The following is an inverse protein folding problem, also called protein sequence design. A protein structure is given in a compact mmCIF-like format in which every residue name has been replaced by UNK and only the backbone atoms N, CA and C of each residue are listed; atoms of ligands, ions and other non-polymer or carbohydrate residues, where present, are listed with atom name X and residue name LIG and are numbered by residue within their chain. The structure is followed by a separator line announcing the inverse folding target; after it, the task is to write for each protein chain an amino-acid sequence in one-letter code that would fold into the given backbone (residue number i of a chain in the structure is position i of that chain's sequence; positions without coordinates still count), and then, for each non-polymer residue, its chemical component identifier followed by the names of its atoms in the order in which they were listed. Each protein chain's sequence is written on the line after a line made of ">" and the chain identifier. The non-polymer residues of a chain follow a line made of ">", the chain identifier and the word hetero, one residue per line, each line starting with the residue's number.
data_IF_864177574569
#
_entry.id   IF_864177574569
#
_cell.length_a   1.000
_cell.length_b   1.000
_cell.length_c   1.000
_cell.angle_alpha   90.00
_cell.angle_beta   90.00
_cell.angle_gamma   90.00
#
_symmetry.space_group_name_H-M   'P 1'
#
loop_
_entity.id
_entity.type
_entity.pdbx_description
1 polymer ?
#
# COMPACT_ATOMS: atom_id res chain seq x y z
N UNK A 1 27.90 31.31 16.84
CA UNK A 1 28.31 31.36 15.88
C UNK A 1 28.32 29.28 15.77
N UNK A 2 28.64 28.72 17.46
CA UNK A 2 28.40 27.20 17.30
C UNK A 2 27.03 26.68 17.57
N UNK A 3 26.14 26.97 18.43
CA UNK A 3 25.02 26.54 18.07
C UNK A 3 23.78 26.36 16.97
N UNK A 4 23.89 27.10 16.01
CA UNK A 4 23.42 27.61 14.62
C UNK A 4 24.02 25.86 14.18
N UNK A 5 25.43 25.44 14.42
CA UNK A 5 26.15 24.46 12.81
C UNK A 5 25.38 23.07 14.28
N UNK A 6 25.17 23.12 15.05
CA UNK A 6 25.18 21.98 15.54
C UNK A 6 23.41 21.54 15.70
N UNK A 7 22.92 22.64 15.57
CA UNK A 7 21.02 22.18 15.42
C UNK A 7 20.85 21.65 13.88
N UNK A 8 21.84 22.52 12.66
CA UNK A 8 21.52 21.96 11.59
C UNK A 8 22.49 20.80 11.36
N UNK A 9 23.64 19.80 12.00
CA UNK A 9 24.11 18.77 11.69
C UNK A 9 22.75 17.52 12.43
N UNK A 10 22.43 17.59 13.72
CA UNK A 10 21.56 17.22 14.18
C UNK A 10 20.38 16.92 13.24
N UNK A 11 19.71 17.96 12.39
CA UNK A 11 18.55 17.95 11.82
C UNK A 11 18.71 17.19 10.56
N UNK A 12 20.11 17.56 9.86
CA UNK A 12 20.59 16.71 8.67
C UNK A 12 20.46 15.36 9.16
N UNK A 13 21.08 14.85 10.70
CA UNK A 13 20.75 13.70 11.38
C UNK A 13 19.37 12.82 11.33
N UNK A 14 18.43 13.76 11.89
CA UNK A 14 17.20 13.14 11.55
C UNK A 14 16.89 12.81 10.46
N UNK A 15 16.72 13.70 9.49
CA UNK A 15 16.44 13.42 8.05
C UNK A 15 16.59 12.66 7.24
N UNK A 16 18.29 12.33 7.28
CA UNK A 16 18.85 11.29 7.05
C UNK A 16 18.71 9.82 7.30
N UNK A 17 18.22 9.81 8.90
CA UNK A 17 17.92 8.47 9.51
C UNK A 17 16.63 8.24 9.35
N UNK A 18 15.60 8.99 8.98
CA UNK A 18 13.94 8.82 8.97
C UNK A 18 14.08 8.08 7.02
N UNK A 19 14.91 8.99 6.29
CA UNK A 19 14.74 8.28 5.12
C UNK A 19 15.79 7.06 4.96
N UNK A 20 16.38 6.68 5.41
CA UNK A 20 16.64 5.44 5.86
C UNK A 20 16.19 4.29 6.74
N UNK A 21 14.71 4.73 7.33
CA UNK A 21 14.17 3.76 7.72
C UNK A 21 13.09 3.87 7.05
N UNK A 22 12.58 4.46 6.50
CA UNK A 22 11.56 4.61 5.21
C UNK A 22 11.82 3.70 4.03
N UNK A 23 13.32 3.42 3.59
CA UNK A 23 13.55 2.51 2.32
C UNK A 23 14.17 1.36 2.96
N UNK A 24 14.34 1.44 4.13
CA UNK A 24 14.34 -0.24 4.80
C UNK A 24 13.01 -1.05 4.70
N UNK A 25 12.22 -0.09 5.51
CA UNK A 25 10.69 -0.32 5.65
C UNK A 25 9.73 -0.79 4.29
N UNK A 26 9.84 -0.02 3.25
CA UNK A 26 9.77 -0.22 1.96
C UNK A 26 10.34 -1.67 1.22
N UNK A 27 11.38 -1.76 1.36
CA UNK A 27 12.14 -2.91 0.91
C UNK A 27 11.76 -4.87 1.59
N UNK A 28 11.88 -4.28 3.04
CA UNK A 28 11.20 -5.21 3.75
C UNK A 28 9.62 -6.06 3.29
N UNK A 29 8.87 -4.89 3.01
CA UNK A 29 7.76 -5.73 2.59
C UNK A 29 7.83 -5.23 1.04
N UNK A 30 8.59 -4.92 0.20
CA UNK A 30 9.02 -5.73 -1.25
C UNK A 30 9.44 -7.23 -0.80
N UNK A 31 10.05 -7.70 0.05
CA UNK A 31 10.30 -9.11 0.36
C UNK A 31 9.29 -9.44 1.19
N UNK A 32 8.77 -9.51 1.72
CA UNK A 32 7.09 -9.58 2.30
C UNK A 32 6.25 -9.78 1.13
N UNK A 33 6.08 -9.11 0.34
CA UNK A 33 5.33 -9.54 -1.18
C UNK A 33 5.98 -10.90 -1.96
N UNK A 34 7.41 -10.78 -2.03
CA UNK A 34 7.78 -12.05 -2.91
C UNK A 34 7.66 -13.41 -2.41
N UNK A 35 7.48 -13.13 -1.11
CA UNK A 35 7.42 -14.30 -0.22
C UNK A 35 5.96 -14.86 -0.03
N UNK A 36 4.97 -13.85 -0.51
CA UNK A 36 3.23 -14.13 -0.12
C UNK A 36 3.33 -14.46 -1.13
N UNK A 37 3.67 -13.76 -2.85
CA UNK A 37 3.48 -14.72 -4.10
C UNK A 37 3.54 -15.68 -4.07
N UNK A 38 4.59 -16.56 -3.72
CA UNK A 38 5.52 -17.80 -3.42
C UNK A 38 4.13 -18.65 -3.23
N UNK A 39 3.38 -18.20 -2.19
CA UNK A 39 2.60 -19.05 -1.28
C UNK A 39 1.27 -19.09 -1.50
N UNK A 40 0.93 -18.55 -2.97
CA UNK A 40 -0.34 -17.97 -3.40
C UNK A 40 -0.38 -18.98 -4.46
N UNK A 41 -1.44 -19.75 -4.43
CA UNK A 41 -1.50 -20.78 -5.82
C UNK A 41 -1.92 -20.28 -7.21
N UNK A 42 -1.61 -20.09 -8.01
CA UNK A 42 -1.64 -19.80 -9.65
C UNK A 42 -3.61 -20.25 -9.83
N UNK A 43 -3.93 -21.07 -9.35
CA UNK A 43 -5.28 -21.26 -9.55
C UNK A 43 -6.42 -21.16 -8.44
N UNK A 44 -7.49 -20.79 -8.52
CA UNK A 44 -8.38 -20.71 -6.93
C UNK A 44 -8.39 -22.34 -6.68
N UNK A 45 -7.81 -22.06 -5.53
CA UNK A 45 -8.53 -22.82 -4.37
C UNK A 45 -9.56 -22.33 -3.02
N UNK A 46 -10.16 -23.00 -2.81
CA UNK A 46 -11.05 -22.57 -1.68
C UNK A 46 -10.35 -22.58 -0.77
N UNK A 47 -9.96 -21.63 0.30
CA UNK A 47 -9.69 -21.73 1.21
C UNK A 47 -10.35 -21.56 2.58
N UNK A 48 -10.76 -21.75 3.79
CA UNK A 48 -11.52 -21.58 4.79
C UNK A 48 -10.60 -20.53 5.98
N UNK A 49 -9.58 -20.66 5.23
CA UNK A 49 -8.82 -18.85 6.02
C UNK A 49 -8.47 -17.68 5.63
N UNK A 50 -9.21 -16.90 6.18
CA UNK A 50 -9.03 -15.61 5.45
C UNK A 50 -8.14 -15.17 5.11
N UNK A 51 -6.83 -15.51 5.97
CA UNK A 51 -5.59 -14.52 6.14
C UNK A 51 -4.68 -16.30 5.70
N UNK A 52 -3.21 -15.71 4.91
CA UNK A 52 -1.96 -16.51 5.53
C UNK A 52 -1.31 -15.39 6.68
N UNK A 53 -0.28 -16.50 7.56
CA UNK A 53 0.73 -16.13 8.32
C UNK A 53 2.04 -15.97 7.51
N UNK A 54 2.39 -14.67 7.25
CA UNK A 54 4.05 -15.15 6.27
C UNK A 54 4.43 -13.88 7.44
N UNK A 55 5.43 -14.72 7.89
CA UNK A 55 6.93 -13.77 8.94
C UNK A 55 6.06 -12.94 9.80
N UNK A 56 4.93 -13.55 10.51
CA UNK A 56 4.46 -13.09 12.00
C UNK A 56 3.02 -11.89 11.43
N UNK A 57 2.97 -11.67 9.77
CA UNK A 57 1.80 -11.35 9.10
C UNK A 57 0.89 -11.95 8.49
N UNK A 58 -0.59 -11.18 8.83
CA UNK A 58 -2.01 -11.81 8.60
C UNK A 58 -1.96 -11.15 7.27
N UNK A 59 -1.80 -11.95 6.24
CA UNK A 59 -2.07 -11.33 4.95
C UNK A 59 -3.73 -12.33 4.58
N UNK A 60 -3.94 -11.03 3.81
CA UNK A 60 -5.06 -11.50 3.00
C UNK A 60 -5.37 -11.62 1.74
N UNK A 61 -4.60 -11.05 0.62
CA UNK A 61 -4.50 -10.19 -0.56
C UNK A 61 -2.97 -9.78 -0.89
N UNK A 62 -2.36 -10.11 -2.06
CA UNK A 62 -1.00 -8.96 -2.85
C UNK A 62 -2.12 -8.05 -3.65
N UNK A 63 -0.93 -7.07 -4.32
CA UNK A 63 -1.75 -6.12 -5.10
C UNK A 63 -0.41 -5.64 -5.68
N UNK A 64 -0.74 -5.87 -7.56
CA UNK A 64 0.00 -5.04 -8.01
C UNK A 64 -0.59 -4.03 -9.06
N UNK A 65 0.47 -3.23 -9.54
CA UNK A 65 0.14 -1.61 -10.10
C UNK A 65 1.47 -1.52 -10.79
N UNK A 66 1.72 -1.81 -12.53
CA UNK A 66 3.13 -1.67 -12.85
C UNK A 66 4.19 -2.50 -11.88
N UNK A 67 5.34 -1.58 -11.69
CA UNK A 67 5.89 -1.85 -10.38
C UNK A 67 5.63 -1.78 -9.09
N UNK A 68 5.04 -1.42 -9.02
CA UNK A 68 4.15 -1.13 -7.66
C UNK A 68 3.83 -2.37 -7.24
N UNK A 69 4.44 -3.20 -5.84
CA UNK A 69 3.73 -4.49 -5.57
C UNK A 69 3.60 -4.32 -4.00
N UNK A 70 2.60 -4.52 -3.57
CA UNK A 70 2.10 -4.72 -2.01
C UNK A 70 1.32 -5.49 -1.27
N UNK A 71 1.17 -5.73 -0.47
CA UNK A 71 0.50 -6.96 0.50
C UNK A 71 -0.58 -6.00 1.22
N UNK A 72 -1.75 -6.80 1.02
CA UNK A 72 -3.12 -6.35 1.89
C UNK A 72 -2.78 -7.59 3.04
N UNK A 73 -2.46 -6.80 4.15
CA UNK A 73 -2.65 -7.41 5.41
C UNK A 73 -3.58 -6.78 6.75
N UNK A 74 -3.55 -7.21 7.97
CA UNK A 74 -4.68 -6.98 8.76
C UNK A 74 -4.16 -5.61 9.28
N UNK A 75 -2.69 -5.58 9.48
CA UNK A 75 -2.14 -4.68 9.89
C UNK A 75 -2.27 -3.38 9.71
N UNK A 76 -2.60 -1.79 10.97
CA UNK A 76 -2.49 -0.76 10.29
C UNK A 76 -1.40 -0.48 9.26
N UNK A 77 -0.33 -0.95 9.50
CA UNK A 77 1.61 -0.53 9.21
C UNK A 77 1.31 -0.89 7.52
N UNK A 78 0.27 -2.07 7.21
CA UNK A 78 0.67 -2.47 5.77
C UNK A 78 -1.05 -1.87 5.26
N UNK A 79 -1.06 -1.59 3.37
CA UNK A 79 -1.86 -1.59 2.98
C UNK A 79 -3.83 -2.71 3.66
N UNK A 80 -4.97 -2.29 3.92
CA UNK A 80 -5.69 -3.06 4.89
C UNK A 80 -7.00 -2.62 3.91
N UNK A 81 -7.69 -3.34 4.29
CA UNK A 81 -9.45 -3.39 3.95
C UNK A 81 -9.97 -2.78 4.93
N UNK A 82 -10.70 -1.41 4.44
CA UNK A 82 -11.55 -1.17 5.41
C UNK A 82 -12.95 -0.70 5.12
N UNK A 83 -13.72 -0.96 5.39
CA UNK A 83 -15.49 -1.59 4.79
C UNK A 83 -15.24 -1.96 2.95
N UNK A 84 -15.29 -1.44 2.16
CA UNK A 84 -14.53 -2.00 0.87
C UNK A 84 -13.65 -1.80 0.40
N UNK A 85 -12.94 -0.76 0.76
CA UNK A 85 -12.08 0.10 0.50
C UNK A 85 -10.81 -0.12 0.90
N UNK A 86 -9.74 0.01 0.07
CA UNK A 86 -8.52 -0.04 0.43
C UNK A 86 -7.68 1.14 1.20
N UNK A 87 -7.40 0.76 2.60
CA UNK A 87 -6.58 1.94 3.15
C UNK A 87 -4.85 1.90 2.71
N UNK A 88 -4.25 3.04 1.93
CA UNK A 88 -2.56 2.84 1.88
C UNK A 88 -2.00 3.65 3.16
N UNK A 89 -1.26 2.96 3.76
CA UNK A 89 -0.31 3.98 5.32
C UNK A 89 0.17 5.20 4.03
N UNK A 90 0.33 6.22 4.86
CA UNK A 90 1.04 7.48 4.10
C UNK A 90 2.65 7.26 3.57
N UNK A 91 3.39 6.29 4.29
CA UNK A 91 4.46 5.76 4.17
C UNK A 91 4.88 5.16 2.49
N UNK A 92 3.86 4.87 1.44
CA UNK A 92 3.06 4.58 0.43
C UNK A 92 2.53 5.78 -0.24
N UNK A 93 2.14 6.54 0.29
CA UNK A 93 1.81 7.96 -0.23
C UNK A 93 2.67 8.43 -1.72
N UNK A 94 3.97 8.45 -1.76
CA UNK A 94 4.50 9.01 -2.80
C UNK A 94 4.69 8.07 -4.41
N UNK A 95 4.18 6.57 -4.06
CA UNK A 95 4.42 5.63 -4.80
C UNK A 95 2.68 5.59 -5.26
N UNK A 96 1.80 5.60 -4.37
CA UNK A 96 0.20 6.02 -4.71
C UNK A 96 0.60 6.56 -5.87
N UNK A 97 0.92 7.98 -5.54
CA UNK A 97 0.87 9.46 -6.39
C UNK A 97 1.83 9.16 -8.14
N UNK A 98 2.69 8.03 -8.16
CA UNK A 98 3.16 7.58 -8.92
C UNK A 98 2.24 6.83 -9.91
N UNK A 99 0.90 6.45 -9.55
CA UNK A 99 0.41 5.62 -10.43
C UNK A 99 -0.79 6.58 -11.24
N UNK A 100 -1.49 6.20 -12.24
CA UNK A 100 -1.58 7.06 -13.73
C UNK A 100 -3.10 6.72 -13.92
N UNK A 101 -4.00 7.34 -14.81
CA UNK A 101 -5.47 7.30 -14.96
C UNK A 101 -5.51 5.79 -15.85
N UNK A 102 -5.91 4.77 -16.23
CA UNK A 102 -6.12 3.53 -17.31
C UNK A 102 -4.67 2.64 -16.71
N UNK A 103 -4.17 2.74 -15.15
CA UNK A 103 -3.56 1.93 -15.14
C UNK A 103 -3.99 0.82 -14.38
N UNK A 104 -3.43 -0.77 -14.70
CA UNK A 104 -4.31 -1.86 -14.36
C UNK A 104 -3.65 -1.92 -12.84
N UNK A 105 -4.43 -2.43 -12.05
CA UNK A 105 -4.54 -2.69 -11.05
C UNK A 105 -5.09 -4.12 -11.11
N UNK A 106 -3.88 -5.17 -10.19
CA UNK A 106 -4.40 -6.30 -10.06
C UNK A 106 -4.31 -6.94 -8.66
N UNK A 107 -5.39 -7.30 -8.09
CA UNK A 107 -5.47 -7.72 -6.66
C UNK A 107 -5.59 -9.01 -6.97
N UNK A 108 -4.89 -10.03 -5.97
CA UNK A 108 -4.77 -11.33 -5.77
C UNK A 108 -5.06 -11.93 -4.43
N UNK A 109 -6.14 -12.59 -4.37
CA UNK A 109 -6.45 -13.36 -3.06
C UNK A 109 -5.32 -14.16 -2.77
N UNK A 110 -5.26 -13.93 -1.01
CA UNK A 110 -4.81 -15.62 -0.80
C UNK A 110 -4.96 -17.12 -1.67
N UNK A 111 -6.17 -17.01 -1.87
CA UNK A 111 -7.11 -18.54 -2.28
C UNK A 111 -6.98 -18.38 -3.77
N UNK A 112 -5.56 -17.39 -4.36
CA UNK A 112 -5.41 -17.57 -6.00
C UNK A 112 -6.30 -16.54 -6.67
N UNK A 113 -7.59 -16.40 -6.12
CA UNK A 113 -8.47 -15.67 -7.07
C UNK A 113 -8.32 -14.16 -7.27
N UNK A 114 -7.96 -13.45 -8.77
CA UNK A 114 -7.82 -12.44 -9.43
C UNK A 114 -8.48 -11.56 -9.87
N UNK A 115 -8.64 -10.30 -9.10
CA UNK A 115 -9.55 -9.36 -9.96
C UNK A 115 -8.70 -7.81 -10.16
N UNK A 116 -8.90 -7.28 -11.56
CA UNK A 116 -8.47 -6.08 -12.17
C UNK A 116 -9.25 -5.74 -12.35
N UNK A 117 -9.21 -3.97 -12.13
CA UNK A 117 -9.93 -2.54 -11.68
C UNK A 117 -9.06 -1.78 -12.73
N UNK A 118 -9.24 -0.58 -13.44
CA UNK A 118 -8.58 -0.05 -14.05
C UNK A 118 -8.46 1.15 -13.16
N UNK A 119 -7.77 2.39 -12.92
CA UNK A 119 -7.72 3.26 -11.86
C UNK A 119 -8.03 4.54 -12.35
N UNK A 120 -8.41 5.40 -12.00
CA UNK A 120 -9.23 6.90 -12.15
C UNK A 120 -8.18 7.21 -10.74
N UNK A 121 -7.70 7.96 -10.94
CA UNK A 121 -6.78 8.97 -10.09
C UNK A 121 -7.71 10.11 -9.39
N UNK A 122 -8.11 10.08 -9.06
CA UNK A 122 -9.04 11.97 -8.51
C UNK A 122 -8.08 12.35 -8.01
N UNK A 123 -7.25 12.66 -7.30
CA UNK A 123 -6.08 13.29 -6.24
C UNK A 123 -6.89 13.34 -5.20
N UNK A 124 -6.30 14.86 -4.30
CA UNK A 124 -6.79 15.46 -3.06
C UNK A 124 -8.15 15.75 -3.09
N UNK A 125 -8.69 15.15 -1.65
CA UNK A 125 -10.42 15.24 -1.70
C UNK A 125 -10.45 15.54 0.31
N UNK A 126 -11.51 16.63 0.69
CA UNK A 126 -11.52 16.62 1.83
C UNK A 126 -12.67 15.49 2.51
N UNK A 127 -13.32 14.95 1.41
CA UNK A 127 -14.62 14.05 2.16
C UNK A 127 -14.71 12.57 1.25
N UNK A 128 -14.56 11.89 1.65
CA UNK A 128 -14.16 10.07 0.68
C UNK A 128 -16.13 9.78 0.79
N UNK A 129 -16.38 9.42 -0.45
CA UNK A 129 -17.82 9.41 -1.11
C UNK A 129 -18.07 7.79 -0.59
N UNK A 130 -18.82 7.24 -0.42
CA UNK A 130 -19.76 5.89 0.09
C UNK A 130 -20.18 5.23 -0.94
N UNK A 131 -19.90 5.75 -2.52
CA UNK A 131 -20.71 4.89 -3.70
C UNK A 131 -19.42 4.29 -4.77
N UNK A 132 -18.36 4.58 -4.28
CA UNK A 132 -17.52 3.87 -5.44
C UNK A 132 -16.71 3.36 -4.69
N UNK A 133 -15.79 1.65 -5.49
CA UNK A 133 -14.48 1.10 -4.16
C UNK A 133 -13.19 1.71 -5.08
N UNK A 134 -12.84 2.50 -3.78
CA UNK A 134 -11.70 3.26 -3.92
C UNK A 134 -10.52 2.88 -3.16
N UNK A 135 -9.77 3.10 -3.29
CA UNK A 135 -8.02 2.84 -2.89
C UNK A 135 -7.86 4.66 -2.10
N UNK A 136 -7.32 5.03 -1.27
CA UNK A 136 -7.05 5.98 -0.27
C UNK A 136 -6.01 5.73 0.40
N UNK A 137 -5.41 7.12 0.37
CA UNK A 137 -4.34 7.38 1.73
C UNK A 137 -4.57 8.66 2.28
N UNK A 138 -4.71 8.85 4.02
CA UNK A 138 -4.53 9.94 4.42
C UNK A 138 -3.19 11.04 4.20
N UNK A 139 -3.21 12.36 3.83
CA UNK A 139 -2.22 12.91 3.63
C UNK A 139 -2.74 14.20 5.02
N UNK A 140 -2.39 14.50 5.86
CA UNK A 140 -2.79 15.58 6.70
C UNK A 140 -4.17 15.57 7.37
N UNK A 141 -4.81 16.61 6.23
CA UNK A 141 -6.25 16.86 6.83
C UNK A 141 -6.61 16.44 5.43
N UNK A 142 -6.59 15.93 4.64
CA UNK A 142 -6.80 15.60 3.10
C UNK A 142 -6.69 14.11 3.23
N UNK A 143 -7.49 13.52 2.27
CA UNK A 143 -7.65 11.67 1.44
C UNK A 143 -6.81 12.13 0.02
N UNK A 144 -5.58 11.82 -0.56
CA UNK A 144 -5.41 10.66 -1.79
C UNK A 144 -6.35 9.94 -2.31
N UNK A 145 -7.12 10.12 -3.20
CA UNK A 145 -7.64 9.14 -3.57
C UNK A 145 -7.54 8.37 -5.23
N UNK A 146 -7.94 7.20 -5.10
CA UNK A 146 -7.91 6.40 -6.96
C UNK A 146 -9.37 5.67 -6.55
N UNK A 147 -9.87 5.89 -7.88
CA UNK A 147 -11.31 5.01 -8.11
C UNK A 147 -10.73 3.74 -8.69
N UNK A 148 -11.31 2.53 -8.15
CA UNK A 148 -11.17 1.79 -8.58
C UNK A 148 -12.31 0.81 -9.82
N UNK A 149 -12.28 0.92 -10.96
CA UNK A 149 -13.52 0.89 -11.85
C UNK A 149 -12.89 -1.29 -12.40
N UNK A 150 -14.17 -1.46 -12.01
CA UNK A 150 -13.91 -3.42 -12.28
C UNK A 150 -13.88 -3.35 -13.98
N UNK A 151 -13.02 -3.79 -14.47
CA UNK A 151 -12.51 -4.29 -15.60
C UNK A 151 -13.49 -6.09 -16.00
#
# INVERSE_FOLDING_TARGET
>A
MTLGCLCILVSCCLFGYEKYRQNKEIKDLQKLYSQTIQLIPDTYIPSDSGYLDVQGHDIQAVLQAGDIKWVIGKEDNLPHYKNKNIVIPDLYLKQMQSLKNKDILTIQSISGYKNQYELEVIGEIDTLSNDTLYMYCKSGSQYYCIDLIVV
#
